data_IF_784643285866
#
_entry.id   IF_784643285866
#
_cell.length_a   1.000
_cell.length_b   1.000
_cell.length_c   1.000
_cell.angle_alpha   90.00
_cell.angle_beta   90.00
_cell.angle_gamma   90.00
#
_symmetry.space_group_name_H-M   'P 1'
#
loop_
_entity.id
_entity.type
_entity.pdbx_description
1 polymer ?
#
# COMPACT_ATOMS: atom_id res chain seq x y z
N UNK A 1 -0.33 -23.38 3.92
CA UNK A 1 -0.23 -22.32 2.39
C UNK A 1 0.77 -21.12 3.48
N UNK A 2 1.38 -20.70 2.55
CA UNK A 2 2.77 -19.27 2.41
C UNK A 2 1.75 -18.48 1.92
N UNK A 3 1.54 -17.26 2.38
CA UNK A 3 0.82 -16.22 1.86
C UNK A 3 2.24 -15.29 1.54
N UNK A 4 2.82 -15.14 0.62
CA UNK A 4 4.05 -14.32 -0.26
C UNK A 4 3.47 -12.76 -0.23
N UNK A 5 4.30 -11.91 0.97
CA UNK A 5 4.43 -10.86 0.48
C UNK A 5 5.21 -10.21 0.49
N UNK A 6 5.69 -8.98 -0.86
CA UNK A 6 6.34 -8.31 -1.44
C UNK A 6 6.11 -6.81 -0.78
N UNK A 7 7.11 -6.09 -0.87
CA UNK A 7 7.14 -4.72 -1.29
C UNK A 7 8.22 -4.34 -2.91
N UNK A 8 8.12 -3.96 -3.40
CA UNK A 8 8.61 -3.17 -4.55
C UNK A 8 9.12 -1.83 -4.71
N UNK A 9 10.29 -1.98 -5.09
CA UNK A 9 11.31 -0.31 -5.16
C UNK A 9 10.50 0.83 -5.48
N UNK A 10 8.83 0.75 -5.69
CA UNK A 10 8.13 1.96 -5.65
C UNK A 10 8.38 2.76 -3.91
N UNK A 11 8.54 1.59 -3.18
CA UNK A 11 8.48 1.82 -1.69
C UNK A 11 9.99 2.11 -1.77
N UNK A 12 10.14 3.81 -1.97
CA UNK A 12 11.44 4.09 -1.83
C UNK A 12 12.36 3.94 -0.71
N UNK A 13 13.66 3.46 -0.48
CA UNK A 13 14.25 2.96 0.79
C UNK A 13 13.42 1.59 1.53
N UNK A 14 12.83 1.36 1.24
CA UNK A 14 12.10 0.31 1.69
C UNK A 14 12.58 -1.21 0.86
N UNK A 15 12.55 -1.08 0.05
CA UNK A 15 12.37 -2.38 -0.81
C UNK A 15 13.36 -2.03 -2.49
N UNK A 16 14.14 -2.69 -3.03
CA UNK A 16 14.82 -2.72 -4.43
C UNK A 16 14.37 -3.54 -5.01
N UNK A 17 13.39 -4.76 -4.89
CA UNK A 17 12.59 -5.45 -5.88
C UNK A 17 11.79 -4.94 -6.82
N UNK A 18 12.07 -5.26 -8.36
CA UNK A 18 11.57 -5.00 -9.42
C UNK A 18 10.62 -5.39 -9.66
N UNK A 19 9.35 -5.01 -10.36
CA UNK A 19 8.19 -5.70 -11.05
C UNK A 19 8.15 -5.86 -12.75
N UNK A 20 9.66 -5.95 -13.28
CA UNK A 20 9.86 -6.29 -14.12
C UNK A 20 9.51 -7.66 -14.84
N UNK A 21 9.28 -7.82 -16.06
CA UNK A 21 9.23 -9.32 -16.27
C UNK A 21 10.93 -10.18 -16.59
N UNK A 22 10.81 -11.33 -16.32
CA UNK A 22 12.08 -11.60 -16.45
C UNK A 22 13.18 -11.35 -17.42
N UNK A 23 12.46 -11.33 -18.74
CA UNK A 23 13.35 -11.07 -19.89
C UNK A 23 13.81 -9.95 -19.71
N UNK A 24 13.60 -8.71 -19.05
CA UNK A 24 14.05 -7.45 -19.32
C UNK A 24 15.03 -7.36 -18.34
N UNK A 25 14.99 -8.15 -17.21
CA UNK A 25 15.68 -8.37 -16.26
C UNK A 25 17.42 -8.00 -16.53
N UNK A 26 18.00 -6.81 -16.16
CA UNK A 26 19.13 -6.85 -16.15
C UNK A 26 20.17 -7.39 -15.55
N UNK A 27 21.44 -8.15 -16.14
CA UNK A 27 22.05 -9.10 -15.28
C UNK A 27 23.04 -8.68 -14.24
N UNK A 28 22.76 -9.50 -13.08
CA UNK A 28 23.30 -8.28 -11.52
C UNK A 28 22.35 -7.74 -11.46
N UNK A 29 20.97 -7.45 -11.71
CA UNK A 29 20.29 -6.09 -11.08
C UNK A 29 19.95 -6.48 -9.95
N UNK A 30 19.02 -5.67 -9.55
CA UNK A 30 17.79 -6.35 -8.60
C UNK A 30 17.22 -7.13 -9.40
N UNK A 31 16.87 -8.07 -7.96
CA UNK A 31 15.54 -9.26 -8.33
C UNK A 31 14.09 -8.60 -8.48
N UNK A 32 13.49 -9.28 -9.54
CA UNK A 32 12.12 -9.22 -10.32
C UNK A 32 11.01 -10.16 -9.27
N UNK A 33 10.37 -9.46 -8.33
CA UNK A 33 8.93 -10.14 -7.68
C UNK A 33 8.81 -11.30 -8.39
N UNK A 34 8.40 -11.08 -9.90
CA UNK A 34 7.66 -11.89 -10.86
C UNK A 34 8.73 -12.68 -11.33
N UNK A 35 10.23 -12.95 -11.64
CA UNK A 35 10.48 -13.73 -11.46
C UNK A 35 10.70 -14.83 -10.23
N UNK A 36 10.86 -14.47 -8.89
CA UNK A 36 10.91 -14.96 -7.63
C UNK A 36 9.68 -15.40 -7.78
N UNK A 37 8.08 -15.26 -8.01
CA UNK A 37 6.86 -16.14 -8.14
C UNK A 37 7.26 -17.27 -9.09
N UNK A 38 7.44 -17.31 -10.24
CA UNK A 38 7.68 -17.77 -11.18
C UNK A 38 8.98 -19.16 -10.73
N UNK A 39 9.68 -18.90 -10.57
CA UNK A 39 11.04 -19.88 -9.84
C UNK A 39 10.56 -20.53 -8.62
N UNK A 40 9.52 -20.24 -7.90
CA UNK A 40 9.13 -21.00 -6.60
C UNK A 40 7.51 -21.28 -6.73
N UNK A 41 7.15 -21.36 -7.94
CA UNK A 41 5.41 -21.43 -8.70
C UNK A 41 4.71 -21.18 -7.96
N UNK A 42 4.87 -19.84 -7.29
CA UNK A 42 4.17 -18.94 -6.30
C UNK A 42 2.91 -18.25 -7.65
N UNK A 43 1.73 -18.88 -7.59
CA UNK A 43 0.68 -18.24 -8.87
C UNK A 43 -0.47 -16.95 -8.04
N UNK A 44 0.28 -16.77 -6.83
CA UNK A 44 -0.81 -15.72 -5.71
C UNK A 44 0.47 -14.71 -4.91
N UNK A 45 0.13 -13.59 -5.09
CA UNK A 45 0.89 -13.01 -3.85
C UNK A 45 0.49 -11.75 -3.31
N UNK A 46 0.75 -11.09 -2.10
CA UNK A 46 0.60 -9.93 -1.96
C UNK A 46 1.68 -8.69 -1.62
N UNK A 47 1.13 -7.75 -2.88
CA UNK A 47 1.87 -6.59 -2.92
C UNK A 47 1.58 -5.30 -2.24
N UNK A 48 2.64 -4.91 -1.13
CA UNK A 48 2.22 -3.98 0.05
C UNK A 48 2.87 -2.68 -0.68
N UNK A 49 2.46 -1.44 -0.77
CA UNK A 49 3.16 -0.30 -1.02
C UNK A 49 2.64 0.78 0.24
N UNK A 50 3.50 1.54 -0.25
CA UNK A 50 3.51 3.11 0.65
C UNK A 50 2.76 4.34 -0.39
N UNK A 51 2.51 3.77 -1.47
CA UNK A 51 2.03 4.45 -2.71
C UNK A 51 0.75 3.29 -3.86
N UNK A 52 0.20 4.33 -5.01
CA UNK A 52 -0.66 3.76 -5.88
C UNK A 52 0.08 3.33 -7.26
N UNK A 53 1.58 3.90 -7.18
CA UNK A 53 2.66 3.86 -8.31
C UNK A 53 3.03 2.59 -8.90
N UNK A 54 2.82 1.88 -8.01
CA UNK A 54 3.29 0.14 -8.53
C UNK A 54 2.50 -0.33 -9.35
N UNK A 55 1.12 0.05 -8.89
CA UNK A 55 -0.04 -1.07 -9.32
C UNK A 55 -0.19 -1.19 -10.93
N UNK A 56 0.32 -0.50 -11.43
CA UNK A 56 0.23 -0.65 -13.04
C UNK A 56 1.21 -1.11 -13.77
N UNK A 57 2.15 -1.33 -13.45
CA UNK A 57 3.97 -2.24 -14.09
C UNK A 57 3.41 -3.37 -13.12
N UNK A 58 2.74 -3.95 -12.51
CA UNK A 58 2.51 -5.04 -11.45
C UNK A 58 1.35 -5.63 -12.31
N UNK A 59 -0.03 -4.84 -12.34
CA UNK A 59 -0.71 -5.55 -13.48
C UNK A 59 -0.39 -5.64 -15.06
N UNK A 60 -0.10 -4.96 -15.55
CA UNK A 60 0.88 -5.04 -17.30
C UNK A 60 1.63 -5.91 -17.30
N UNK A 61 2.54 -6.56 -15.91
CA UNK A 61 3.76 -7.64 -16.18
C UNK A 61 2.79 -8.82 -15.57
N UNK A 62 2.21 -9.08 -15.00
CA UNK A 62 1.41 -10.39 -14.53
C UNK A 62 0.10 -10.55 -15.37
N UNK A 63 -0.58 -9.88 -16.01
CA UNK A 63 -2.39 -10.07 -16.82
C UNK A 63 -1.92 -11.15 -17.65
N UNK A 64 -0.53 -11.71 -18.32
CA UNK A 64 -0.69 -12.28 -19.71
C UNK A 64 0.23 -13.72 -18.36
N UNK A 65 0.28 -13.78 -17.43
CA UNK A 65 0.86 -15.03 -16.88
C UNK A 65 0.04 -15.50 -15.68
N UNK A 66 0.34 -17.02 -15.89
CA UNK A 66 -0.67 -17.55 -14.52
C UNK A 66 -0.36 -17.18 -13.09
N UNK A 67 -0.25 -16.03 -12.91
CA UNK A 67 0.12 -15.77 -11.56
C UNK A 67 -0.71 -14.16 -11.13
N UNK A 68 -1.49 -14.14 -9.83
CA UNK A 68 -2.29 -12.88 -9.26
C UNK A 68 -1.43 -12.22 -8.64
N UNK A 69 -2.08 -11.02 -8.48
CA UNK A 69 -1.66 -10.61 -6.92
C UNK A 69 -2.86 -9.69 -6.42
N UNK A 70 -2.83 -9.47 -5.03
CA UNK A 70 -3.83 -8.06 -4.42
C UNK A 70 -2.71 -7.42 -4.00
N UNK A 71 -3.36 -6.02 -3.99
CA UNK A 71 -2.59 -5.37 -3.70
C UNK A 71 -3.15 -4.19 -2.74
N UNK A 72 -2.23 -4.02 -1.71
CA UNK A 72 -2.58 -3.56 -0.55
C UNK A 72 -1.82 -1.92 -0.96
N UNK A 73 -2.43 -1.30 0.19
CA UNK A 73 -1.57 0.24 0.76
C UNK A 73 -1.36 0.18 1.81
N UNK A 74 -0.45 0.13 2.27
CA UNK A 74 0.37 1.06 3.72
C UNK A 74 -0.01 2.00 3.61
N UNK A 75 -0.25 3.13 4.78
CA UNK A 75 -0.60 4.04 4.74
C UNK A 75 -0.98 4.31 6.66
N UNK A 76 -0.30 5.30 6.63
CA UNK A 76 -0.56 6.27 8.48
C UNK A 76 -2.24 6.68 8.87
N UNK A 77 -2.88 5.85 9.90
CA UNK A 77 -4.19 6.52 10.42
C UNK A 77 -3.52 7.07 11.70
N UNK A 78 -4.25 8.67 11.73
CA UNK A 78 -4.76 9.33 13.09
C UNK A 78 -6.27 9.47 13.30
N UNK A 79 -6.40 9.45 14.51
CA UNK A 79 -7.34 10.05 15.12
C UNK A 79 -7.99 10.98 14.24
N UNK A 80 -7.36 12.42 13.93
CA UNK A 80 -8.01 13.40 13.26
C UNK A 80 -6.74 13.65 12.21
N UNK A 81 -6.97 14.20 10.76
CA UNK A 81 -6.14 14.55 9.98
C UNK A 81 -6.38 15.96 9.67
N UNK A 82 -7.49 16.76 10.21
CA UNK A 82 -7.23 18.05 10.14
C UNK A 82 -6.72 18.57 11.28
N UNK A 83 -5.84 19.68 10.56
CA UNK A 83 -4.64 20.60 11.59
C UNK A 83 -5.87 21.59 12.02
N UNK A 84 -5.93 22.12 13.57
CA UNK A 84 -6.11 22.64 14.26
C UNK A 84 -5.84 24.38 13.50
N UNK A 85 -6.31 25.42 13.00
CA UNK A 85 -5.63 26.80 12.35
C UNK A 85 -4.81 27.51 13.99
N UNK A 86 -5.22 26.47 15.10
CA UNK A 86 -4.38 27.22 16.19
C UNK A 86 -3.06 25.83 16.22
N UNK A 87 -1.93 27.21 16.09
CA UNK A 87 -0.62 26.25 16.47
C UNK A 87 -0.77 25.41 17.62
N UNK A 88 -1.09 26.16 19.00
CA UNK A 88 -1.08 25.43 20.12
C UNK A 88 -1.91 24.13 20.32
N UNK A 89 -2.89 23.52 20.05
CA UNK A 89 -3.65 22.62 19.64
C UNK A 89 -2.74 21.66 18.75
N UNK A 90 -1.94 22.22 17.52
CA UNK A 90 -1.49 21.21 16.79
C UNK A 90 -0.54 20.54 17.41
N UNK A 91 0.42 21.69 18.55
CA UNK A 91 1.61 20.78 19.61
C UNK A 91 1.09 20.04 20.62
N UNK A 92 -0.72 19.69 20.93
CA UNK A 92 -1.29 19.09 21.62
C UNK A 92 -1.80 17.76 21.33
N UNK A 93 -1.78 17.71 19.97
CA UNK A 93 -1.70 16.43 19.19
C UNK A 93 -0.71 15.30 19.36
N UNK A 94 -0.57 14.41 20.44
CA UNK A 94 0.12 13.80 20.25
C UNK A 94 0.05 12.53 18.96
N UNK A 95 0.57 13.25 17.89
CA UNK A 95 0.40 12.50 16.68
C UNK A 95 1.07 11.11 16.67
N UNK A 96 0.39 10.43 17.67
CA UNK A 96 0.35 8.80 17.49
C UNK A 96 -0.64 8.83 16.07
N UNK A 97 0.31 8.27 14.88
CA UNK A 97 0.10 7.94 13.54
C UNK A 97 0.61 6.33 13.74
N UNK A 98 -0.45 5.22 13.88
CA UNK A 98 -0.35 4.18 13.42
C UNK A 98 -0.33 3.74 11.99
N UNK A 99 0.19 2.88 11.64
CA UNK A 99 0.27 2.67 10.08
C UNK A 99 -0.68 0.97 9.90
N UNK A 100 -1.60 1.14 9.11
CA UNK A 100 -2.45 0.24 8.65
C UNK A 100 -2.26 0.06 6.93
N UNK A 101 -2.94 -1.44 6.65
CA UNK A 101 -2.65 -1.86 5.37
C UNK A 101 -3.90 -2.37 4.66
N UNK A 102 -4.00 -1.35 4.00
CA UNK A 102 -5.48 -1.49 3.16
C UNK A 102 -5.79 -2.55 1.87
N UNK A 103 -6.35 -3.70 1.67
CA UNK A 103 -6.29 -4.39 0.44
C UNK A 103 -7.52 -3.85 -0.26
N UNK A 104 -7.24 -4.06 -1.99
CA UNK A 104 -8.61 -4.14 -2.70
C UNK A 104 -8.65 -5.71 -2.84
N UNK A 105 -10.20 -6.03 -2.89
CA UNK A 105 -10.27 -7.39 -3.08
C UNK A 105 -10.99 -7.41 -4.74
N UNK A 106 -11.07 -6.31 -5.15
CA UNK A 106 -11.72 -6.23 -6.78
C UNK A 106 -11.86 -4.71 -6.78
N UNK A 107 -11.78 -4.82 -8.63
CA UNK A 107 -12.07 -3.18 -9.29
C UNK A 107 -12.40 -1.73 -8.33
N UNK A 108 -13.51 -2.19 -7.53
CA UNK A 108 -14.41 -0.84 -6.75
C UNK A 108 -13.25 -0.60 -5.63
N UNK A 109 -13.05 -1.61 -5.14
CA UNK A 109 -11.85 -1.51 -3.64
C UNK A 109 -10.71 -0.63 -4.20
N UNK A 110 -10.07 -1.42 -5.20
CA UNK A 110 -9.22 -0.37 -5.85
C UNK A 110 -9.08 1.17 -6.40
N UNK A 111 -10.50 1.64 -6.93
CA UNK A 111 -10.93 2.69 -6.82
C UNK A 111 -10.88 3.78 -5.63
N UNK A 112 -11.28 2.94 -4.28
CA UNK A 112 -11.85 3.19 -3.39
C UNK A 112 -10.43 3.59 -2.81
N UNK A 113 -9.01 2.66 -2.90
CA UNK A 113 -7.90 2.75 -2.39
C UNK A 113 -7.22 4.28 -3.26
N UNK A 114 -7.61 4.42 -5.03
CA UNK A 114 -7.34 5.76 -5.10
C UNK A 114 -7.77 6.87 -4.40
N UNK A 115 -8.69 6.62 -3.82
CA UNK A 115 -9.68 7.60 -3.16
C UNK A 115 -9.36 8.18 -2.14
N UNK A 116 -8.47 7.11 -1.03
CA UNK A 116 -8.15 6.86 -0.10
C UNK A 116 -6.54 7.52 0.20
N UNK A 117 -5.76 7.69 -1.02
CA UNK A 117 -4.58 7.84 -1.00
C UNK A 117 -4.49 9.05 -1.37
N UNK A 118 -5.35 9.76 -2.19
CA UNK A 118 -5.69 10.99 -2.85
C UNK A 118 -5.96 11.89 -1.53
N UNK A 119 -6.81 11.57 -0.46
CA UNK A 119 -7.81 12.34 -0.10
C UNK A 119 -6.15 12.09 0.99
N UNK A 120 -5.76 11.27 1.70
CA UNK A 120 -4.82 11.31 2.21
C UNK A 120 -3.27 12.37 1.93
N UNK A 121 -3.12 12.33 0.76
CA UNK A 121 -2.27 13.21 -0.08
C UNK A 121 -2.25 14.44 -0.03
N UNK A 122 -3.61 15.02 -0.20
CA UNK A 122 -3.98 16.38 -0.87
C UNK A 122 -4.75 17.14 0.98
N UNK A 123 -4.99 16.17 1.93
CA UNK A 123 -6.06 16.86 3.00
C UNK A 123 -5.46 16.10 4.08
N UNK A 124 -3.88 15.59 4.20
CA UNK A 124 -4.10 14.62 5.31
C UNK A 124 -2.70 14.63 5.52
N UNK A 125 -1.43 15.33 4.62
CA UNK A 125 -0.11 15.34 4.56
C UNK A 125 0.25 16.23 5.73
N UNK A 126 1.23 15.32 6.49
CA UNK A 126 1.57 15.77 7.77
C UNK A 126 3.31 15.21 7.67
N UNK A 127 4.07 16.24 8.23
CA UNK A 127 6.06 15.94 7.46
C UNK A 127 6.21 14.74 6.29
N UNK A 128 5.52 15.37 5.69
CA UNK A 128 5.88 14.44 3.84
C UNK A 128 4.81 13.26 4.22
N UNK A 129 4.23 12.86 5.13
CA UNK A 129 4.13 11.35 5.18
C UNK A 129 2.14 11.28 4.43
N UNK A 130 1.66 11.27 3.86
CA UNK A 130 0.22 11.09 3.40
C UNK A 130 -0.51 10.22 5.15
N UNK A 131 -1.67 11.10 5.79
CA UNK A 131 -1.81 10.31 6.48
C UNK A 131 -3.64 10.24 6.18
N UNK A 132 -4.33 8.90 6.50
CA UNK A 132 -6.09 9.24 6.79
C UNK A 132 -6.45 9.11 7.89
N UNK A 133 -7.85 9.83 8.46
CA UNK A 133 -8.36 9.88 9.82
C UNK A 133 -9.33 8.11 9.44
N UNK A 134 -10.17 8.03 10.89
CA UNK A 134 -10.90 7.06 10.80
C UNK A 134 -12.57 7.38 10.51
N UNK A 135 -12.97 8.51 10.24
CA UNK A 135 -13.90 9.19 9.78
C UNK A 135 -13.88 8.92 8.29
N UNK A 136 -12.87 9.26 7.57
CA UNK A 136 -12.72 9.45 6.70
C UNK A 136 -12.36 7.83 5.78
N UNK A 137 -11.43 7.01 6.47
CA UNK A 137 -11.94 5.36 6.06
C UNK A 137 -12.87 5.05 6.37
N UNK A 138 -13.86 4.88 7.58
CA UNK A 138 -15.15 4.30 7.61
C UNK A 138 -16.02 4.97 6.38
N UNK A 139 -15.97 5.87 5.74
CA UNK A 139 -16.79 6.49 4.82
C UNK A 139 -17.14 5.77 3.86
N UNK A 140 -15.44 5.74 3.25
CA UNK A 140 -15.51 4.85 2.32
C UNK A 140 -15.91 3.21 2.29
N UNK A 141 -15.39 2.77 3.36
CA UNK A 141 -15.42 1.24 3.68
C UNK A 141 -16.53 0.99 3.23
N UNK A 142 -16.32 -0.99 2.50
CA UNK A 142 -17.09 -1.97 1.92
C UNK A 142 -16.13 -2.83 2.03
N UNK A 143 -16.92 -3.98 3.35
CA UNK A 143 -16.61 -4.98 3.61
C UNK A 143 -16.16 -6.11 2.41
N UNK A 144 -17.25 -5.84 1.24
CA UNK A 144 -17.21 -6.56 0.06
C UNK A 144 -16.22 -6.02 -0.94
N UNK A 145 -15.30 -5.41 -0.44
CA UNK A 145 -14.57 -4.66 -1.73
C UNK A 145 -13.12 -4.25 -1.22
N UNK A 146 -13.17 -4.52 0.23
CA UNK A 146 -11.96 -3.91 0.65
C UNK A 146 -11.88 -5.02 2.05
N UNK A 147 -10.32 -5.03 2.46
CA UNK A 147 -10.31 -5.87 3.97
C UNK A 147 -9.02 -5.41 4.64
N UNK A 148 -8.84 -4.88 5.82
CA UNK A 148 -7.92 -4.31 6.55
C UNK A 148 -6.85 -5.19 7.10
N UNK A 149 -5.88 -5.19 7.03
CA UNK A 149 -4.50 -5.95 7.98
C UNK A 149 -3.93 -4.84 8.98
N UNK A 150 -3.43 -5.46 9.80
CA UNK A 150 -3.13 -4.45 11.09
C UNK A 150 -1.08 -4.64 11.07
N UNK A 151 -0.34 -4.00 10.55
CA UNK A 151 0.63 -4.64 10.66
C UNK A 151 1.28 -5.10 12.09
N UNK A 152 1.83 -5.77 12.55
CA UNK A 152 2.39 -6.06 13.83
C UNK A 152 3.56 -4.82 14.64
N UNK A 153 4.40 -4.36 13.39
CA UNK A 153 4.94 -2.64 13.88
C UNK A 153 4.47 -1.75 12.98
N UNK A 154 4.52 -0.77 13.92
CA UNK A 154 3.55 0.59 13.53
C UNK A 154 2.52 0.62 13.85
N UNK A 155 1.50 -0.35 14.41
CA UNK A 155 0.33 -0.28 14.71
C UNK A 155 0.27 0.18 15.84
N UNK A 156 -1.39 0.01 16.03
CA UNK A 156 -1.67 0.43 17.46
C UNK A 156 -2.37 -0.58 18.53
N UNK A 157 -2.13 -1.80 18.10
CA UNK A 157 -2.00 -3.02 18.81
C UNK A 157 -0.46 -3.58 19.83
#
# INVERSE_FOLDING_TARGET
MVLPFFKSHYSIGRSILTLEKPEKQIKNGPKSIIDICQKHGLKDFYLVEDSMGSFLEAYQNTKDLDISFKFGLRINICENKVKSDDPTENAKVKDGTSKIIVFAKNKEGYYKLIKLYSDAACNGLYNLEPRTDYEFLKSIWNDDEMYLAIPFYDSFI
#
